data_IF_113608824410
#
_entry.id   IF_113608824410
#
_cell.length_a   1.000
_cell.length_b   1.000
_cell.length_c   1.000
_cell.angle_alpha   90.00
_cell.angle_beta   90.00
_cell.angle_gamma   90.00
#
_symmetry.space_group_name_H-M   'P 1'
#
loop_
_entity.id
_entity.type
_entity.pdbx_description
1 polymer ?
#
# COMPACT_ATOMS: atom_id res chain seq x y z
N UNK A 1 38.06 -17.82 5.10
CA UNK A 1 37.27 -17.71 4.04
C UNK A 1 35.74 -18.27 3.92
N UNK A 2 36.27 -19.87 4.48
CA UNK A 2 34.88 -20.68 4.36
C UNK A 2 33.59 -19.56 4.93
N UNK A 3 33.75 -19.15 6.03
CA UNK A 3 33.01 -19.16 7.50
C UNK A 3 31.92 -17.64 6.12
N UNK A 4 32.80 -16.76 5.69
CA UNK A 4 32.20 -15.42 4.80
C UNK A 4 31.48 -16.37 3.53
N UNK A 5 31.97 -17.40 3.10
CA UNK A 5 30.97 -18.21 1.53
C UNK A 5 29.47 -18.21 2.23
N UNK A 6 29.64 -19.33 3.59
CA UNK A 6 28.81 -19.82 3.97
C UNK A 6 27.73 -18.82 4.93
N UNK A 7 28.29 -17.99 4.90
CA UNK A 7 27.16 -16.77 5.85
C UNK A 7 26.27 -16.40 4.68
N UNK A 8 26.87 -15.66 3.54
CA UNK A 8 26.20 -15.31 2.67
C UNK A 8 25.42 -16.44 1.92
N UNK A 9 26.04 -17.76 1.76
CA UNK A 9 25.18 -18.84 1.26
C UNK A 9 23.88 -19.02 2.20
N UNK A 10 24.46 -18.98 3.12
CA UNK A 10 22.89 -18.83 4.50
C UNK A 10 21.69 -17.64 4.44
N UNK A 11 22.38 -17.00 3.92
CA UNK A 11 21.49 -15.60 4.02
C UNK A 11 20.49 -15.32 1.91
N UNK A 12 21.55 -15.91 1.32
CA UNK A 12 20.96 -15.83 -0.13
C UNK A 12 19.57 -17.24 -0.26
N UNK A 13 20.14 -18.13 0.77
CA UNK A 13 18.92 -19.34 0.48
C UNK A 13 17.96 -19.16 1.29
N UNK A 14 17.78 -18.39 2.37
CA UNK A 14 16.92 -18.71 3.11
C UNK A 14 16.28 -16.85 2.11
N UNK A 15 16.91 -16.14 1.37
CA UNK A 15 15.80 -14.84 0.64
C UNK A 15 15.51 -15.48 -0.36
N UNK A 16 16.37 -16.51 -1.15
CA UNK A 16 15.79 -17.30 -2.21
C UNK A 16 14.66 -18.34 -2.15
N UNK A 17 14.78 -18.70 -1.02
CA UNK A 17 13.97 -19.63 -0.28
C UNK A 17 12.32 -19.27 -0.43
N UNK A 18 12.54 -18.03 0.60
CA UNK A 18 11.31 -16.91 0.62
C UNK A 18 10.80 -16.37 -0.45
N UNK A 19 11.66 -15.77 -1.54
CA UNK A 19 11.11 -15.34 -3.03
C UNK A 19 10.50 -16.46 -3.86
N UNK A 20 11.18 -17.46 -3.86
CA UNK A 20 11.00 -18.66 -5.02
C UNK A 20 9.69 -19.08 -4.26
N UNK A 21 9.35 -19.17 -3.24
CA UNK A 21 7.90 -20.40 -2.80
C UNK A 21 6.69 -18.61 -2.24
N UNK A 22 7.09 -17.55 -2.16
CA UNK A 22 6.17 -16.58 -1.65
C UNK A 22 6.01 -15.02 -1.96
N UNK A 23 6.69 -15.16 -2.85
CA UNK A 23 7.27 -14.21 -3.91
C UNK A 23 5.57 -13.61 -4.62
N UNK A 24 5.53 -12.26 -4.82
CA UNK A 24 3.95 -11.59 -5.48
C UNK A 24 3.86 -11.73 -6.66
N UNK A 25 5.24 -11.49 -7.28
CA UNK A 25 5.16 -11.79 -8.73
C UNK A 25 6.51 -13.00 -9.39
N UNK A 26 5.92 -13.27 -10.50
CA UNK A 26 6.82 -14.40 -11.26
C UNK A 26 8.42 -13.70 -11.27
N UNK A 27 8.52 -12.54 -11.74
CA UNK A 27 9.94 -11.87 -11.61
C UNK A 27 10.69 -12.20 -10.24
N UNK A 28 9.91 -11.74 -9.03
CA UNK A 28 10.18 -12.15 -7.69
C UNK A 28 10.53 -13.84 -7.45
N UNK A 29 9.74 -14.71 -8.08
CA UNK A 29 10.05 -16.28 -8.09
C UNK A 29 11.53 -16.52 -8.82
N UNK A 30 11.13 -15.69 -9.88
CA UNK A 30 12.57 -16.02 -10.29
C UNK A 30 14.07 -15.47 -9.93
N UNK A 31 13.81 -14.33 -9.65
CA UNK A 31 14.72 -14.07 -8.64
C UNK A 31 15.46 -14.53 -7.31
N UNK A 32 13.99 -15.41 -6.52
CA UNK A 32 14.35 -16.12 -5.59
C UNK A 32 14.87 -17.69 -6.10
N UNK A 33 14.82 -18.22 -6.79
CA UNK A 33 15.43 -19.17 -8.05
C UNK A 33 16.89 -18.81 -8.29
N UNK A 34 17.17 -17.37 -8.53
CA UNK A 34 18.40 -17.30 -9.09
C UNK A 34 19.63 -17.05 -7.42
N UNK A 35 18.77 -16.43 -6.34
CA UNK A 35 19.43 -16.71 -4.96
C UNK A 35 19.70 -17.77 -4.22
N UNK A 36 18.69 -18.72 -4.40
CA UNK A 36 19.46 -20.27 -4.52
C UNK A 36 20.10 -20.87 -5.52
N UNK A 37 20.21 -20.34 -6.34
CA UNK A 37 21.46 -21.20 -7.49
C UNK A 37 22.97 -20.69 -6.59
N UNK A 38 22.87 -19.36 -6.65
CA UNK A 38 24.00 -18.87 -6.16
C UNK A 38 24.56 -19.37 -4.35
N UNK A 39 23.90 -19.11 -4.33
CA UNK A 39 24.12 -19.96 -2.81
C UNK A 39 24.62 -21.24 -2.90
N UNK A 40 23.95 -21.80 -3.62
CA UNK A 40 24.74 -23.50 -3.89
C UNK A 40 25.91 -22.99 -4.78
N UNK A 41 26.24 -22.09 -5.89
CA UNK A 41 27.51 -22.46 -6.11
C UNK A 41 28.70 -21.89 -4.81
N UNK A 42 28.12 -20.63 -3.92
CA UNK A 42 28.89 -20.48 -2.75
C UNK A 42 28.92 -21.35 -1.70
N UNK A 43 28.36 -22.66 -1.48
CA UNK A 43 28.89 -24.00 -0.75
C UNK A 43 29.61 -24.49 -1.31
N UNK A 44 29.59 -24.51 -2.99
CA UNK A 44 30.52 -24.97 -3.97
C UNK A 44 32.12 -24.54 -3.77
N UNK A 45 31.97 -23.09 -3.47
CA UNK A 45 32.82 -22.42 -3.47
C UNK A 45 33.86 -22.51 -1.63
N UNK A 46 32.75 -22.54 -0.90
CA UNK A 46 33.20 -22.74 0.06
C UNK A 46 33.67 -24.25 0.93
N UNK A 47 33.66 -25.65 0.07
CA UNK A 47 33.92 -26.98 -0.11
C UNK A 47 35.47 -26.77 -0.64
N UNK A 48 35.49 -25.70 -1.84
CA UNK A 48 36.71 -25.83 -2.68
C UNK A 48 37.42 -25.11 -1.77
N UNK A 49 37.28 -24.32 -1.36
CA UNK A 49 38.53 -23.64 0.05
C UNK A 49 38.89 -24.54 0.79
N UNK A 50 38.44 -25.46 1.05
CA UNK A 50 39.13 -26.91 1.71
C UNK A 50 39.76 -27.83 1.07
N UNK A 51 39.94 -27.98 -0.13
CA UNK A 51 40.24 -28.47 -0.82
C UNK A 51 41.58 -27.65 -1.43
N UNK A 52 41.83 -26.36 -1.59
CA UNK A 52 42.60 -25.14 -2.12
C UNK A 52 43.68 -25.15 -1.14
N UNK A 53 43.34 -24.77 -0.22
CA UNK A 53 44.34 -24.54 1.03
C UNK A 53 44.81 -25.97 1.94
N UNK A 54 44.10 -27.41 1.69
CA UNK A 54 44.17 -28.59 2.25
C UNK A 54 45.47 -29.51 0.84
N UNK A 55 44.25 -30.52 0.74
CA UNK A 55 45.12 -31.43 -0.81
C UNK A 55 45.48 -31.03 -1.53
N UNK A 56 44.59 -30.07 -2.47
CA UNK A 56 44.59 -29.31 -3.98
C UNK A 56 44.71 -30.18 -4.82
N UNK A 57 43.60 -31.19 -4.51
CA UNK A 57 43.13 -32.71 -5.31
C UNK A 57 42.87 -32.03 -6.15
N UNK A 58 41.63 -30.77 -6.72
CA UNK A 58 40.83 -30.65 -7.57
C UNK A 58 41.70 -29.06 -8.33
N UNK A 59 41.90 -30.06 -9.48
CA UNK A 59 42.62 -28.67 -10.63
C UNK A 59 42.27 -27.21 -10.96
N UNK A 60 40.82 -27.03 -10.32
CA UNK A 60 40.08 -25.81 -10.71
C UNK A 60 39.25 -25.18 -9.35
N UNK A 61 40.03 -26.05 -7.93
CA UNK A 61 39.49 -25.34 -6.68
C UNK A 61 39.52 -23.96 -6.70
N UNK A 62 41.21 -23.55 -7.02
CA UNK A 62 41.29 -21.87 -6.65
C UNK A 62 40.30 -21.31 -8.22
N UNK A 63 39.83 -21.68 -8.66
CA UNK A 63 39.05 -20.73 -9.39
C UNK A 63 37.37 -20.62 -8.90
N UNK A 64 37.00 -22.05 -8.58
CA UNK A 64 35.72 -21.79 -8.11
C UNK A 64 35.42 -20.99 -6.63
N UNK A 65 36.75 -21.18 -6.16
CA UNK A 65 36.79 -19.78 -4.90
C UNK A 65 36.56 -18.45 -5.13
N UNK A 66 37.81 -18.26 -6.49
CA UNK A 66 37.68 -16.97 -6.67
C UNK A 66 36.25 -16.86 -7.16
N UNK A 67 35.70 -17.15 -7.93
CA UNK A 67 34.15 -17.15 -8.31
C UNK A 67 33.38 -16.64 -7.00
N UNK A 68 33.42 -18.26 -6.55
CA UNK A 68 32.05 -17.66 -4.87
C UNK A 68 32.78 -16.15 -4.53
N UNK A 69 33.75 -16.15 -4.01
CA UNK A 69 34.42 -14.38 -3.43
C UNK A 69 33.57 -13.60 -4.15
N UNK A 70 34.03 -13.58 -5.36
CA UNK A 70 33.56 -12.31 -6.44
C UNK A 70 32.02 -12.39 -6.58
N UNK A 71 31.24 -13.53 -6.32
CA UNK A 71 29.94 -13.19 -6.21
C UNK A 71 29.81 -12.78 -5.12
N UNK A 72 30.16 -13.69 -3.85
CA UNK A 72 29.85 -12.59 -2.27
C UNK A 72 29.64 -11.26 -2.75
N UNK A 73 31.08 -10.62 -2.46
CA UNK A 73 31.63 -9.07 -3.03
C UNK A 73 30.00 -8.71 -4.12
N UNK A 74 30.06 -8.99 -5.19
CA UNK A 74 28.97 -8.40 -6.17
C UNK A 74 27.52 -8.15 -5.40
N UNK A 75 27.05 -9.79 -4.94
CA UNK A 75 26.17 -9.10 -4.13
C UNK A 75 25.69 -8.33 -2.84
N UNK A 76 26.95 -8.38 -2.03
CA UNK A 76 26.91 -8.12 -0.93
C UNK A 76 27.37 -6.05 -1.27
N UNK A 77 27.60 -6.02 -2.06
CA UNK A 77 27.64 -4.66 -2.70
C UNK A 77 26.33 -4.11 -3.07
N UNK A 78 25.72 -4.15 -4.23
CA UNK A 78 24.40 -4.56 -4.21
C UNK A 78 23.16 -4.36 -3.12
N UNK A 79 23.04 -5.23 -2.55
CA UNK A 79 22.75 -5.25 -1.15
C UNK A 79 22.54 -3.86 0.02
N UNK A 80 23.84 -3.74 -0.06
CA UNK A 80 24.34 -2.65 0.86
C UNK A 80 23.88 -1.54 0.04
N UNK A 81 24.14 -1.22 -1.44
CA UNK A 81 23.85 -0.08 -1.96
C UNK A 81 22.40 -0.01 -1.98
N UNK A 82 21.39 -1.07 -2.49
CA UNK A 82 19.96 -0.97 -1.67
C UNK A 82 19.66 -0.40 -0.61
N UNK A 83 20.08 -0.70 0.46
CA UNK A 83 19.94 -0.72 2.00
C UNK A 83 20.37 0.86 2.31
N UNK A 84 21.15 1.75 1.56
CA UNK A 84 21.72 2.93 2.02
C UNK A 84 21.07 3.61 0.93
N UNK A 85 20.62 3.10 -0.28
CA UNK A 85 19.19 3.43 -0.87
C UNK A 85 18.13 4.12 0.05
N UNK A 86 17.54 2.78 0.44
CA UNK A 86 16.22 2.81 1.09
C UNK A 86 16.23 3.57 2.51
N UNK A 87 17.47 4.25 2.93
CA UNK A 87 17.60 5.27 4.06
C UNK A 87 17.70 4.08 5.06
N UNK A 88 17.26 2.69 5.04
CA UNK A 88 17.52 1.95 6.27
C UNK A 88 18.85 1.97 6.87
N UNK A 89 19.73 2.36 8.04
CA UNK A 89 20.98 2.00 8.61
C UNK A 89 20.76 1.03 9.94
N UNK A 90 19.66 0.13 9.85
CA UNK A 90 19.77 -0.59 10.74
C UNK A 90 19.53 -2.27 10.20
N UNK A 91 19.75 -3.37 11.09
CA UNK A 91 19.00 -4.49 10.87
C UNK A 91 20.46 -4.90 9.95
N UNK A 92 20.25 -5.51 8.49
CA UNK A 92 21.42 -6.22 7.89
C UNK A 92 22.19 -5.35 7.30
N UNK A 93 22.58 -4.13 7.30
CA UNK A 93 23.27 -3.30 6.91
C UNK A 93 25.04 -3.71 7.20
N UNK A 94 25.34 -3.83 8.81
CA UNK A 94 25.90 -4.11 9.13
C UNK A 94 26.77 -5.52 8.69
N UNK A 95 26.06 -6.57 8.17
CA UNK A 95 26.80 -7.98 7.80
C UNK A 95 27.09 -7.59 6.28
N UNK A 96 26.02 -7.08 5.50
CA UNK A 96 26.42 -6.43 3.94
C UNK A 96 27.83 -5.79 4.14
N UNK A 97 28.14 -4.60 5.12
CA UNK A 97 29.45 -4.06 5.48
C UNK A 97 30.55 -5.17 5.50
N UNK A 98 30.20 -6.01 6.70
CA UNK A 98 31.32 -6.89 6.64
C UNK A 98 31.54 -8.13 5.59
N UNK A 99 30.67 -8.47 5.09
CA UNK A 99 30.84 -9.20 3.78
C UNK A 99 31.35 -8.51 2.85
N UNK A 100 31.22 -7.20 2.63
CA UNK A 100 32.02 -6.67 1.62
C UNK A 100 33.59 -6.51 2.02
N UNK A 101 33.74 -6.20 3.23
CA UNK A 101 34.82 -5.76 3.80
C UNK A 101 36.01 -7.28 3.57
N UNK A 102 35.46 -8.13 3.93
CA UNK A 102 35.73 -9.81 3.94
C UNK A 102 35.99 -9.94 2.12
N UNK A 103 34.92 -9.77 1.87
CA UNK A 103 35.14 -10.41 -0.01
C UNK A 103 36.60 -9.36 0.02
N UNK A 104 36.65 -8.19 -0.13
CA UNK A 104 38.29 -7.55 -0.32
C UNK A 104 39.19 -8.13 0.42
N UNK A 105 39.15 -8.43 1.32
CA UNK A 105 39.93 -9.21 2.41
C UNK A 105 40.72 -10.62 1.46
N UNK A 106 39.26 -10.93 1.20
CA UNK A 106 39.74 -12.65 0.39
C UNK A 106 39.93 -12.09 -1.06
N UNK A 107 39.61 -11.46 -1.61
CA UNK A 107 40.14 -10.97 -3.01
C UNK A 107 41.45 -10.93 -3.02
N UNK A 108 41.98 -10.21 -1.95
CA UNK A 108 43.34 -9.97 -1.59
C UNK A 108 44.42 -10.99 -1.00
N UNK A 109 43.82 -11.99 -0.57
CA UNK A 109 44.27 -13.05 -0.13
C UNK A 109 44.40 -13.89 -1.87
N UNK A 110 43.40 -14.26 -2.26
CA UNK A 110 43.47 -15.19 -3.42
C UNK A 110 44.80 -14.25 -4.55
N UNK A 111 44.64 -12.96 -4.72
CA UNK A 111 45.68 -12.11 -5.51
C UNK A 111 47.12 -12.38 -4.82
N UNK A 112 47.38 -12.45 -3.66
CA UNK A 112 48.97 -13.01 -2.87
C UNK A 112 49.44 -14.87 -3.56
N UNK A 113 48.36 -15.14 -3.71
CA UNK A 113 48.21 -16.50 -3.81
C UNK A 113 48.52 -17.20 -4.97
N UNK A 114 48.41 -16.24 -5.80
CA UNK A 114 48.65 -16.59 -7.20
C UNK A 114 47.72 -17.33 -8.31
N UNK A 115 46.53 -17.31 -7.43
CA UNK A 115 45.30 -18.02 -8.31
C UNK A 115 44.83 -17.90 -9.33
N UNK A 116 45.52 -17.13 -9.85
CA UNK A 116 45.34 -17.07 -11.46
C UNK A 116 46.16 -17.44 -12.64
N UNK A 117 47.36 -17.78 -11.72
CA UNK A 117 48.61 -18.76 -12.85
C UNK A 117 47.97 -20.02 -13.65
N UNK A 118 46.99 -20.87 -12.80
CA UNK A 118 46.39 -21.71 -13.45
C UNK A 118 45.31 -21.25 -14.41
N UNK A 119 44.77 -20.19 -14.75
CA UNK A 119 43.88 -19.67 -15.71
C UNK A 119 44.15 -19.38 -17.09
N UNK A 120 43.79 -19.79 -18.12
CA UNK A 120 44.42 -20.04 -19.62
C UNK A 120 44.18 -17.75 -19.70
N UNK A 121 43.16 -17.42 -19.26
CA UNK A 121 42.95 -15.97 -19.39
C UNK A 121 42.20 -14.92 -18.52
N UNK A 122 43.21 -14.80 -17.18
CA UNK A 122 42.42 -14.46 -16.12
C UNK A 122 41.82 -12.83 -15.84
N UNK A 123 42.20 -12.10 -16.81
CA UNK A 123 42.01 -10.93 -17.31
C UNK A 123 40.71 -10.93 -17.80
N UNK A 124 40.53 -11.48 -18.46
CA UNK A 124 38.97 -11.71 -19.66
C UNK A 124 38.33 -12.38 -18.53
N UNK A 125 38.77 -13.48 -17.53
CA UNK A 125 37.51 -13.94 -17.06
C UNK A 125 36.94 -13.04 -15.51
N UNK A 126 37.68 -12.22 -15.41
CA UNK A 126 37.50 -11.12 -14.27
C UNK A 126 36.17 -10.36 -14.63
N UNK A 127 37.05 -9.80 -15.82
CA UNK A 127 36.06 -8.67 -16.63
C UNK A 127 34.56 -9.42 -17.31
N UNK A 128 34.80 -10.67 -17.66
CA UNK A 128 33.04 -11.38 -17.99
C UNK A 128 32.28 -11.55 -16.80
N UNK A 129 32.45 -11.81 -15.72
CA UNK A 129 32.60 -12.02 -14.01
C UNK A 129 31.69 -10.50 -13.77
N UNK A 130 32.34 -9.58 -13.75
CA UNK A 130 32.58 -8.34 -13.21
C UNK A 130 31.22 -7.33 -14.30
N UNK A 131 31.44 -7.58 -15.51
CA UNK A 131 30.22 -7.28 -16.46
C UNK A 131 28.66 -8.45 -16.55
N UNK A 132 29.15 -9.47 -16.41
CA UNK A 132 27.70 -10.06 -15.98
C UNK A 132 27.07 -9.83 -15.09
N UNK A 133 27.58 -9.20 -14.01
CA UNK A 133 27.04 -9.36 -12.47
C UNK A 133 26.69 -7.51 -12.55
N UNK A 134 27.36 -6.90 -13.58
CA UNK A 134 26.84 -5.33 -13.56
C UNK A 134 25.47 -5.71 -14.27
N UNK A 135 25.15 -6.26 -14.99
CA UNK A 135 24.36 -6.42 -16.16
C UNK A 135 23.14 -7.11 -15.51
N UNK A 136 23.47 -8.25 -14.78
CA UNK A 136 22.33 -9.11 -13.56
C UNK A 136 21.96 -7.88 -13.01
N UNK A 137 22.59 -7.08 -12.16
CA UNK A 137 22.30 -5.87 -10.99
C UNK A 137 21.77 -5.74 -11.36
N UNK A 138 22.00 -4.84 -12.34
CA UNK A 138 20.96 -3.60 -13.09
C UNK A 138 19.76 -4.36 -13.72
N UNK A 139 19.59 -5.69 -14.85
CA UNK A 139 18.51 -5.64 -14.93
C UNK A 139 17.62 -6.40 -13.93
N UNK A 140 17.90 -6.87 -12.53
CA UNK A 140 16.88 -7.66 -11.46
C UNK A 140 16.47 -5.88 -10.55
N UNK A 141 17.55 -5.04 -10.49
CA UNK A 141 16.85 -3.96 -10.16
C UNK A 141 16.42 -3.16 -11.47
N UNK A 142 16.07 -3.27 -12.30
CA UNK A 142 15.09 -2.50 -13.01
C UNK A 142 13.74 -3.53 -12.98
N UNK A 143 14.16 -5.00 -13.12
CA UNK A 143 12.65 -5.55 -12.90
C UNK A 143 11.86 -5.46 -11.64
N UNK A 144 12.32 -5.41 -10.64
CA UNK A 144 12.25 -5.05 -9.55
C UNK A 144 11.50 -4.02 -9.16
N UNK A 145 11.91 -3.30 -9.12
CA UNK A 145 11.90 -1.93 -9.33
C UNK A 145 10.89 -0.94 -10.42
N UNK A 146 10.64 -1.41 -11.62
CA UNK A 146 10.26 -0.73 -12.53
C UNK A 146 8.84 -1.62 -12.91
N UNK A 147 8.92 -3.18 -13.22
CA UNK A 147 8.17 -3.68 -13.67
C UNK A 147 6.37 -3.50 -13.29
N UNK A 148 6.41 -3.57 -11.84
CA UNK A 148 5.23 -3.11 -11.45
C UNK A 148 4.34 -1.95 -11.30
N UNK A 149 5.16 -1.14 -12.07
CA UNK A 149 4.42 0.53 -12.11
C UNK A 149 3.67 0.64 -13.38
N UNK A 150 4.02 -0.21 -14.52
CA UNK A 150 3.61 0.05 -15.89
C UNK A 150 1.73 0.29 -15.83
N UNK A 151 1.67 -1.12 -15.16
CA UNK A 151 0.08 -1.05 -15.71
C UNK A 151 -0.93 -0.46 -14.31
N UNK A 152 -2.09 0.66 -14.84
CA UNK A 152 -2.80 1.40 -14.21
C UNK A 152 -3.87 0.73 -13.36
N UNK A 153 -4.32 0.50 -12.07
CA UNK A 153 -5.41 -0.10 -11.58
C UNK A 153 -6.73 0.60 -12.23
N UNK A 154 -7.77 -0.04 -13.20
CA UNK A 154 -8.94 -0.09 -13.07
C UNK A 154 -10.11 -0.74 -12.61
N UNK A 155 -10.29 0.25 -11.84
CA UNK A 155 -10.96 0.46 -10.54
C UNK A 155 -12.44 1.14 -10.46
N UNK A 156 -13.54 0.60 -11.28
CA UNK A 156 -14.29 1.41 -12.17
C UNK A 156 -15.36 1.65 -9.87
N UNK A 157 -15.87 2.75 -10.03
CA UNK A 157 -16.65 3.33 -8.92
C UNK A 157 -17.71 3.99 -9.03
N UNK A 158 -19.22 3.38 -8.55
CA UNK A 158 -20.26 3.71 -9.32
C UNK A 158 -20.91 3.85 -7.48
N UNK A 159 -21.87 5.09 -7.70
CA UNK A 159 -22.54 5.23 -6.97
C UNK A 159 -24.04 5.72 -7.16
N UNK A 160 -25.13 5.18 -6.62
CA UNK A 160 -26.56 5.44 -7.07
C UNK A 160 -27.63 5.35 -6.32
N UNK A 161 -28.67 6.20 -6.58
CA UNK A 161 -29.81 6.29 -6.56
C UNK A 161 -30.89 5.19 -6.67
N UNK A 162 -31.21 3.99 -6.06
CA UNK A 162 -32.41 3.52 -6.29
C UNK A 162 -33.72 4.24 -6.70
N UNK A 163 -35.10 3.05 -6.53
CA UNK A 163 -36.22 3.74 -6.55
C UNK A 163 -36.68 3.96 -5.17
N UNK A 164 -37.25 5.33 -4.66
CA UNK A 164 -37.34 6.19 -3.36
C UNK A 164 -38.90 5.10 -2.88
N UNK A 165 -39.14 5.03 -1.43
CA UNK A 165 -40.70 4.23 -1.42
C UNK A 165 -41.43 5.26 -0.21
N UNK A 166 -42.27 6.08 -0.29
CA UNK A 166 -42.91 6.79 0.58
C UNK A 166 -43.31 5.88 1.88
N UNK A 167 -42.59 6.01 3.03
CA UNK A 167 -43.34 5.53 4.37
C UNK A 167 -44.32 5.37 4.44
N UNK A 168 -45.52 4.71 5.12
CA UNK A 168 -46.71 5.06 5.03
C UNK A 168 -47.50 6.33 6.18
N UNK A 169 -46.40 6.23 6.64
CA UNK A 169 -46.66 7.78 7.56
C UNK A 169 -46.46 9.44 7.02
N UNK A 170 -46.53 8.87 5.69
CA UNK A 170 -46.08 10.23 4.62
C UNK A 170 -44.73 11.16 5.11
N UNK A 171 -44.07 10.63 5.82
CA UNK A 171 -43.16 11.65 6.68
C UNK A 171 -42.10 11.53 6.16
N UNK A 172 -41.56 10.31 5.60
CA UNK A 172 -40.41 9.67 5.68
C UNK A 172 -40.01 8.96 3.87
N UNK A 173 -39.09 9.06 3.78
CA UNK A 173 -38.71 8.13 2.40
C UNK A 173 -37.56 7.61 2.58
N UNK A 174 -37.56 5.83 2.43
CA UNK A 174 -36.84 5.21 2.07
C UNK A 174 -36.34 5.26 0.60
N UNK A 175 -35.19 5.43 0.90
CA UNK A 175 -34.24 5.65 -0.38
C UNK A 175 -33.26 4.31 -0.72
N UNK A 176 -33.25 3.18 -1.30
CA UNK A 176 -32.32 2.75 -1.72
C UNK A 176 -31.21 3.04 -2.37
N UNK A 177 -30.50 2.85 -1.75
CA UNK A 177 -28.61 3.38 -2.70
C UNK A 177 -27.79 2.02 -2.49
N UNK A 178 -27.23 2.22 -3.74
CA UNK A 178 -25.93 1.08 -3.86
C UNK A 178 -24.83 2.13 -4.50
N UNK A 179 -23.74 1.27 -4.04
CA UNK A 179 -22.34 1.15 -4.18
C UNK A 179 -21.59 0.04 -4.43
N UNK A 180 -20.72 0.34 -5.91
CA UNK A 180 -20.50 -0.50 -5.83
C UNK A 180 -18.93 0.06 -6.83
N UNK A 181 -17.81 -0.78 -6.17
CA UNK A 181 -16.54 -1.07 -6.37
C UNK A 181 -15.76 -2.05 -7.37
N UNK A 182 -15.61 -2.42 -8.52
CA UNK A 182 -15.17 -3.58 -8.91
C UNK A 182 -14.01 -3.29 -9.88
N UNK A 183 -13.03 -4.55 -9.51
CA UNK A 183 -11.30 -4.63 -10.34
C UNK A 183 -11.93 -4.47 -11.65
N UNK A 184 -11.90 -4.30 -12.54
CA UNK A 184 -11.43 -4.47 -14.63
C UNK A 184 -9.67 -4.37 -14.31
N UNK A 185 -9.23 -4.79 -13.68
CA UNK A 185 -7.67 -4.48 -13.82
C UNK A 185 -7.14 -6.01 -14.41
N UNK A 186 -5.64 -5.94 -14.43
CA UNK A 186 -5.24 -7.19 -14.60
C UNK A 186 -4.49 -7.54 -13.32
N UNK A 187 -4.55 -6.83 -12.40
CA UNK A 187 -3.53 -6.59 -10.74
C UNK A 187 -5.10 -7.08 -9.71
N UNK A 188 -4.63 -7.65 -8.79
CA UNK A 188 -5.38 -7.97 -7.07
C UNK A 188 -4.51 -6.40 -6.83
N UNK A 189 -5.82 -5.84 -6.20
CA UNK A 189 -5.97 -4.64 -4.78
C UNK A 189 -5.94 -5.36 -3.49
N UNK A 190 -5.57 -4.91 -2.82
CA UNK A 190 -6.05 -4.77 -0.84
C UNK A 190 -6.61 -3.63 -0.54
N UNK A 191 -7.91 -3.69 -0.16
CA UNK A 191 -8.64 -2.48 0.08
C UNK A 191 -8.07 -2.04 1.64
N UNK A 192 -7.71 -1.25 1.40
CA UNK A 192 -6.78 -0.14 3.06
C UNK A 192 -7.90 0.38 3.89
N UNK A 193 -9.21 0.78 3.43
CA UNK A 193 -10.40 1.47 4.00
C UNK A 193 -11.40 1.62 2.75
N UNK A 194 -12.42 1.78 3.37
CA UNK A 194 -14.11 2.32 2.71
C UNK A 194 -14.71 3.06 3.46
N UNK A 195 -15.26 4.01 3.15
CA UNK A 195 -16.16 4.98 3.32
C UNK A 195 -17.47 5.31 2.47
N UNK A 196 -18.73 5.35 2.93
CA UNK A 196 -19.68 5.73 2.43
C UNK A 196 -20.66 6.53 3.52
N UNK A 197 -21.64 7.97 3.15
CA UNK A 197 -21.83 8.49 3.72
C UNK A 197 -23.00 9.07 2.71
N UNK A 198 -24.34 9.55 3.75
CA UNK A 198 -25.03 10.26 2.95
C UNK A 198 -26.03 11.68 4.03
N UNK A 199 -25.85 12.42 3.42
CA UNK A 199 -25.83 13.55 4.02
C UNK A 199 -27.58 14.57 3.29
N UNK A 200 -28.44 15.04 4.27
CA UNK A 200 -29.22 16.03 3.62
C UNK A 200 -28.53 17.29 3.90
N UNK A 201 -28.35 17.95 2.57
CA UNK A 201 -28.16 19.82 2.93
C UNK A 201 -29.59 20.31 2.19
N UNK A 202 -30.25 20.84 3.21
CA UNK A 202 -31.63 21.36 3.31
C UNK A 202 -30.93 22.63 2.70
N UNK A 203 -32.16 23.26 1.60
CA UNK A 203 -31.86 24.29 1.01
C UNK A 203 -33.19 25.28 1.55
N UNK A 204 -32.84 26.56 0.53
CA UNK A 204 -34.61 27.37 0.42
C UNK A 204 -34.77 27.97 -0.71
N UNK A 205 -35.93 27.75 -1.29
CA UNK A 205 -35.72 28.30 -2.61
C UNK A 205 -35.25 30.26 -2.52
N UNK A 206 -34.75 30.81 -3.72
CA UNK A 206 -34.48 31.92 -4.30
C UNK A 206 -35.02 32.27 -5.02
N UNK A 207 -36.19 33.42 -5.20
CA UNK A 207 -37.47 33.22 -6.09
C UNK A 207 -36.59 34.58 -7.08
N UNK A 208 -35.18 35.64 -6.72
CA UNK A 208 -34.78 36.30 -7.03
C UNK A 208 -33.53 35.77 -8.32
N UNK A 209 -33.17 34.72 -7.46
CA UNK A 209 -31.52 34.04 -7.76
C UNK A 209 -30.43 34.56 -7.47
N UNK A 210 -29.23 33.84 -7.13
CA UNK A 210 -28.16 34.69 -6.50
C UNK A 210 -27.63 35.61 -7.56
N UNK A 211 -27.34 36.49 -7.13
CA UNK A 211 -26.37 37.45 -7.98
C UNK A 211 -25.00 37.30 -8.13
N UNK A 212 -24.16 37.99 -8.92
CA UNK A 212 -23.14 38.05 -9.15
C UNK A 212 -21.90 37.83 -8.52
N UNK A 213 -22.31 38.95 -7.59
CA UNK A 213 -21.41 39.00 -6.20
C UNK A 213 -21.30 37.79 -5.48
N UNK A 214 -22.25 37.19 -4.64
CA UNK A 214 -22.72 36.06 -4.18
C UNK A 214 -22.27 34.91 -5.38
N UNK A 215 -22.00 34.96 -6.10
CA UNK A 215 -21.82 33.28 -6.73
C UNK A 215 -20.35 34.00 -7.25
N UNK A 216 -19.80 35.23 -6.71
CA UNK A 216 -17.73 34.97 -7.35
C UNK A 216 -17.21 34.26 -5.83
N UNK A 217 -18.37 34.53 -4.72
CA UNK A 217 -17.73 34.11 -3.62
C UNK A 217 -18.57 32.94 -3.56
N UNK A 218 -19.35 32.38 -3.20
CA UNK A 218 -20.00 30.94 -3.53
C UNK A 218 -18.64 30.01 -4.28
N UNK A 219 -18.59 30.44 -5.55
CA UNK A 219 -17.66 29.65 -6.42
C UNK A 219 -15.97 29.84 -6.13
N UNK A 220 -15.72 30.98 -5.14
CA UNK A 220 -14.50 31.29 -4.68
C UNK A 220 -14.18 30.14 -3.70
N UNK A 221 -15.48 29.87 -3.00
CA UNK A 221 -15.46 28.64 -1.84
C UNK A 221 -15.47 27.51 -2.34
N UNK A 222 -15.47 27.42 -3.37
CA UNK A 222 -15.52 25.54 -4.20
C UNK A 222 -16.76 25.16 -3.90
N UNK A 223 -17.79 26.01 -3.68
CA UNK A 223 -19.14 24.70 -3.85
C UNK A 223 -19.77 24.76 -5.62
N UNK A 224 -20.60 23.63 -5.59
CA UNK A 224 -21.49 23.85 -6.29
C UNK A 224 -22.90 25.15 -6.29
N UNK A 225 -23.21 25.99 -7.32
CA UNK A 225 -23.60 26.82 -7.16
C UNK A 225 -24.82 27.05 -7.85
N UNK A 226 -26.15 26.83 -7.50
CA UNK A 226 -27.01 26.94 -7.81
C UNK A 226 -27.94 28.49 -7.75
N UNK A 227 -28.22 28.65 -8.97
CA UNK A 227 -29.27 30.15 -9.10
C UNK A 227 -30.37 30.20 -7.97
N UNK A 228 -31.10 29.11 -7.66
CA UNK A 228 -32.31 28.85 -6.94
C UNK A 228 -32.14 28.70 -5.83
N UNK A 229 -31.28 27.92 -5.59
CA UNK A 229 -31.31 27.32 -4.13
C UNK A 229 -30.19 28.11 -3.48
N UNK A 230 -30.59 27.77 -2.25
CA UNK A 230 -29.85 28.59 -1.14
C UNK A 230 -29.68 27.76 0.67
N UNK A 231 -28.47 27.32 0.14
CA UNK A 231 -27.61 26.36 1.50
C UNK A 231 -27.37 26.99 2.79
N UNK A 232 -28.17 27.84 3.22
CA UNK A 232 -27.99 28.67 4.24
C UNK A 232 -27.70 27.83 5.51
N UNK A 233 -28.48 26.51 5.74
CA UNK A 233 -28.21 25.23 6.67
C UNK A 233 -27.07 24.55 6.40
N UNK A 234 -26.51 24.46 7.72
CA UNK A 234 -25.42 22.61 7.94
C UNK A 234 -26.20 21.62 7.15
N UNK A 235 -25.55 20.78 6.72
CA UNK A 235 -25.99 19.69 6.37
C UNK A 235 -25.96 18.82 7.48
N UNK A 236 -27.06 18.00 7.59
CA UNK A 236 -27.32 16.41 8.46
C UNK A 236 -26.99 15.39 8.09
N UNK A 237 -26.47 14.69 8.93
CA UNK A 237 -25.96 13.35 8.40
C UNK A 237 -27.18 12.21 8.34
N UNK A 238 -27.72 11.55 7.67
CA UNK A 238 -28.61 10.51 7.39
C UNK A 238 -27.81 9.16 8.06
N UNK A 239 -27.07 9.14 6.87
CA UNK A 239 -26.04 8.22 7.18
C UNK A 239 -24.57 7.48 7.12
N UNK A 240 -23.91 6.88 7.55
CA UNK A 240 -22.56 6.50 6.83
C UNK A 240 -22.37 4.68 7.45
N UNK A 241 -20.88 4.68 6.84
CA UNK A 241 -21.05 3.09 7.45
C UNK A 241 -19.29 2.58 6.37
N UNK A 242 -18.83 1.22 6.26
CA UNK A 242 -18.26 0.46 5.32
C UNK A 242 -18.76 0.05 3.98
N UNK A 243 -18.34 -0.12 3.24
CA UNK A 243 -18.98 -0.82 1.49
C UNK A 243 -17.80 -2.25 1.67
N UNK A 244 -16.62 -2.14 2.33
CA UNK A 244 -16.18 -3.60 2.21
C UNK A 244 -15.28 -3.37 3.46
N UNK A 245 -15.05 -4.68 4.19
CA UNK A 245 -13.94 -4.72 5.20
C UNK A 245 -12.75 -4.31 5.10
N UNK A 246 -12.00 -3.84 6.03
CA UNK A 246 -10.21 -3.16 6.12
C UNK A 246 -9.51 -4.46 5.60
N UNK A 247 -8.36 -4.86 4.99
CA UNK A 247 -8.03 -5.46 4.59
C UNK A 247 -8.36 -6.58 3.46
N UNK A 248 -9.93 -5.89 3.10
CA UNK A 248 -10.01 -7.65 1.82
C UNK A 248 -9.12 -7.22 0.45
N UNK A 249 -9.26 -8.18 0.18
CA UNK A 249 -8.33 -8.48 -1.35
C UNK A 249 -9.34 -8.44 -2.63
N UNK A 250 -9.54 -8.22 -3.54
CA UNK A 250 -10.48 -7.90 -5.02
C UNK A 250 -9.07 -8.17 -5.95
N UNK A 251 -9.40 -9.81 -6.50
CA UNK A 251 -9.16 -10.20 -7.21
C UNK A 251 -9.21 -9.38 -8.80
N UNK A 252 -8.90 -9.35 -10.27
CA UNK A 252 -9.46 -9.05 -11.09
C UNK A 252 -10.55 -9.76 -11.55
N UNK A 253 -11.90 -9.14 -12.00
CA UNK A 253 -12.95 -9.30 -12.39
C UNK A 253 -13.85 -9.33 -10.88
N UNK A 254 -13.47 -9.17 -9.70
CA UNK A 254 -14.95 -9.41 -8.84
C UNK A 254 -15.00 -7.82 -8.20
N UNK A 255 -16.00 -7.74 -7.52
CA UNK A 255 -16.65 -6.49 -7.10
C UNK A 255 -16.88 -6.55 -5.64
N UNK A 256 -16.92 -5.51 -4.86
CA UNK A 256 -17.78 -4.80 -3.87
C UNK A 256 -18.79 -4.32 -3.94
N UNK A 257 -19.89 -4.81 -3.34
CA UNK A 257 -21.10 -4.16 -3.70
C UNK A 257 -21.56 -4.04 -2.03
N UNK A 258 -22.26 -3.02 -1.99
CA UNK A 258 -23.26 -2.55 -0.67
C UNK A 258 -24.51 -2.13 -1.09
N UNK A 259 -25.38 -2.75 -0.79
CA UNK A 259 -26.96 -1.68 -0.71
C UNK A 259 -27.21 -1.38 0.62
N UNK A 260 -27.94 -0.22 0.44
CA UNK A 260 -27.86 0.65 2.04
C UNK A 260 -29.52 0.78 1.57
N UNK A 261 -30.29 1.37 2.68
CA UNK A 261 -31.41 2.20 2.98
C UNK A 261 -31.34 3.05 3.57
N UNK A 262 -31.53 4.56 3.11
CA UNK A 262 -31.53 5.75 3.65
C UNK A 262 -32.69 6.45 4.11
N UNK A 263 -32.78 6.77 5.00
CA UNK A 263 -34.19 7.27 5.75
C UNK A 263 -33.94 8.64 5.44
N UNK A 264 -34.86 9.48 4.90
CA UNK A 264 -34.91 11.30 4.19
C UNK A 264 -36.27 11.13 4.74
N UNK A 265 -36.17 12.89 5.72
CA UNK A 265 -37.32 13.08 5.87
C UNK A 265 -38.19 14.02 4.97
N UNK A 266 -39.09 13.36 4.50
CA UNK A 266 -40.71 14.25 3.36
C UNK A 266 -40.57 15.47 3.60
N UNK A 267 -40.82 16.03 4.74
CA UNK A 267 -40.45 17.10 5.89
C UNK A 267 -39.30 18.17 5.39
N UNK A 268 -38.89 17.94 4.88
CA UNK A 268 -36.88 18.15 4.42
C UNK A 268 -37.16 19.58 3.80
N UNK A 269 -38.46 19.39 3.07
CA UNK A 269 -38.53 20.76 1.76
C UNK A 269 -37.99 20.91 0.72
N UNK A 270 -37.64 21.67 -0.15
CA UNK A 270 -36.37 21.82 -0.68
C UNK A 270 -34.93 21.78 -0.25
N UNK A 271 -34.75 20.21 -0.37
CA UNK A 271 -33.05 19.98 -0.03
C UNK A 271 -32.64 18.89 -0.84
N UNK A 272 -31.53 18.81 -1.06
CA UNK A 272 -30.42 17.31 -1.99
C UNK A 272 -29.65 16.86 -1.26
N UNK A 273 -30.10 15.25 -1.38
CA UNK A 273 -29.45 14.29 -0.49
C UNK A 273 -28.31 13.70 -1.38
N UNK A 274 -27.01 13.95 -0.73
CA UNK A 274 -26.16 13.90 -1.41
C UNK A 274 -25.56 12.11 -0.73
N UNK A 275 -24.70 11.74 -1.83
CA UNK A 275 -24.23 10.44 -1.05
C UNK A 275 -22.93 10.49 -2.20
N UNK A 276 -21.94 10.17 -0.52
CA UNK A 276 -20.90 10.61 -0.93
C UNK A 276 -19.78 8.98 -0.50
N UNK A 277 -18.63 8.54 -1.29
CA UNK A 277 -18.10 7.26 -0.94
C UNK A 277 -16.74 7.43 -1.25
N UNK A 278 -15.71 6.88 -0.79
CA UNK A 278 -14.27 6.59 -0.30
C UNK A 278 -14.11 5.07 -0.48
N UNK A 279 -13.05 5.18 -1.43
CA UNK A 279 -12.01 3.81 -1.49
C UNK A 279 -11.14 4.34 -1.51
N UNK A 280 -9.93 3.66 -0.40
CA UNK A 280 -8.34 3.72 -0.36
C UNK A 280 -7.93 2.09 -0.73
N UNK A 281 -7.23 1.78 -1.30
CA UNK A 281 -6.01 0.58 -1.83
C UNK A 281 -5.09 0.55 -2.18
N UNK A 282 -3.93 -0.39 -2.11
CA UNK A 282 -3.01 -0.57 -2.34
C UNK A 282 -2.75 -1.68 -3.47
N UNK A 283 -1.64 -1.92 -4.37
CA UNK A 283 -1.51 -3.03 -5.56
C UNK A 283 -1.09 -4.27 -4.68
N UNK A 284 -1.67 -5.30 -4.93
CA UNK A 284 -1.38 -6.47 -4.35
C UNK A 284 0.13 -7.71 -4.90
N UNK A 285 0.24 -7.10 -6.08
CA UNK A 285 1.59 -6.77 -6.91
C UNK A 285 3.03 -6.59 -6.39
N UNK A 286 2.36 -4.78 -5.77
CA UNK A 286 3.94 -4.31 -4.99
C UNK A 286 4.08 -4.63 -3.59
N UNK A 287 2.71 -4.73 -2.54
CA UNK A 287 2.99 -5.10 -1.29
C UNK A 287 1.93 -5.60 -0.61
N UNK A 288 1.75 -6.39 0.34
CA UNK A 288 0.63 -7.33 1.09
C UNK A 288 0.89 -6.33 2.40
N UNK A 289 -0.73 -6.23 2.66
CA UNK A 289 -0.69 -6.27 4.42
C UNK A 289 -0.91 -7.15 5.28
N UNK A 290 -0.36 -6.92 6.25
CA UNK A 290 -0.02 -8.24 7.51
C UNK A 290 -1.41 -8.78 7.34
N UNK A 291 -1.73 -10.08 7.91
CA UNK A 291 -2.64 -11.01 7.84
C UNK A 291 -3.16 -10.14 9.48
N UNK A 292 -3.08 -9.79 9.96
CA UNK A 292 -3.26 -8.86 11.52
C UNK A 292 -4.36 -7.95 11.14
N UNK A 293 -3.89 -6.63 9.40
CA UNK A 293 -4.97 -5.53 9.62
C UNK A 293 -6.73 -6.20 9.33
N UNK A 294 -7.13 -6.67 9.16
CA UNK A 294 -8.38 -6.86 9.14
C UNK A 294 -9.00 -6.96 11.06
N UNK A 295 -8.02 -7.58 11.99
CA UNK A 295 -8.09 -7.55 13.30
C UNK A 295 -7.25 -6.33 14.11
N UNK A 296 -6.58 -5.79 13.64
CA UNK A 296 -5.63 -4.49 14.14
C UNK A 296 -7.00 -3.32 14.63
N UNK A 297 -8.00 -2.98 14.52
CA UNK A 297 -8.81 -2.72 15.05
C UNK A 297 -8.32 -1.43 16.45
N UNK A 298 -8.01 -0.29 16.34
CA UNK A 298 -7.64 0.24 18.15
C UNK A 298 -9.43 1.43 17.96
N UNK A 299 -10.07 1.61 18.98
CA UNK A 299 -10.56 2.71 19.28
C UNK A 299 -10.23 3.62 19.93
N UNK A 300 -10.91 4.89 19.95
CA UNK A 300 -10.24 6.30 20.96
C UNK A 300 -10.96 6.02 22.29
N UNK A 301 -12.60 5.30 21.83
CA UNK A 301 -12.83 5.19 22.82
C UNK A 301 -12.93 3.51 23.62
N UNK A 302 -13.70 3.58 25.01
CA UNK A 302 -13.73 2.14 26.00
C UNK A 302 -14.95 1.04 25.10
N UNK A 303 -14.96 0.35 24.54
CA UNK A 303 -15.85 -0.41 23.71
C UNK A 303 -16.38 -1.13 24.16
N UNK A 304 -15.72 -1.63 25.21
CA UNK A 304 -16.79 -2.62 26.87
C UNK A 304 -17.58 -1.80 27.80
N UNK A 305 -17.09 -0.65 27.79
CA UNK A 305 -17.63 0.58 29.25
C UNK A 305 -19.33 0.90 28.50
N UNK A 306 -20.20 0.79 29.56
CA UNK A 306 -21.01 1.78 29.23
C UNK A 306 -21.07 3.21 28.60
N UNK A 307 -20.37 3.55 29.05
CA UNK A 307 -20.34 5.20 29.00
C UNK A 307 -19.48 5.65 27.57
N UNK A 308 -19.03 4.66 26.60
CA UNK A 308 -17.73 4.53 25.51
C UNK A 308 -17.19 5.92 25.77
N UNK A 309 -16.34 6.26 27.17
CA UNK A 309 -15.54 7.01 27.27
C UNK A 309 -14.29 7.27 26.46
N UNK A 310 -14.04 8.54 25.63
CA UNK A 310 -13.21 8.78 25.11
C UNK A 310 -11.56 8.51 26.00
N UNK A 311 -10.44 7.83 25.72
CA UNK A 311 -9.19 7.55 25.96
C UNK A 311 -8.21 8.10 25.42
N UNK A 312 -8.03 8.45 24.01
CA UNK A 312 -7.25 8.69 22.76
C UNK A 312 -7.49 9.80 22.29
N UNK A 313 -6.91 10.69 21.85
CA UNK A 313 -6.87 11.63 20.68
C UNK A 313 -6.04 10.94 19.49
N UNK A 314 -6.76 11.19 18.30
CA UNK A 314 -5.49 10.92 16.98
C UNK A 314 -4.52 11.99 16.99
N UNK A 315 -3.59 11.86 15.95
CA UNK A 315 -2.67 12.86 15.95
C UNK A 315 -3.17 14.69 15.63
N UNK A 316 -2.96 15.31 15.78
CA UNK A 316 -3.22 16.69 16.11
C UNK A 316 -3.21 16.99 13.57
N UNK A 317 -2.67 16.27 12.93
CA UNK A 317 -2.33 16.77 12.03
C UNK A 317 -4.10 15.96 11.08
N UNK A 318 -4.78 14.89 11.78
CA UNK A 318 -5.80 14.35 11.33
C UNK A 318 -6.83 15.15 12.34
N UNK A 319 -6.86 14.92 13.64
CA UNK A 319 -8.63 15.47 14.04
C UNK A 319 -8.38 16.39 15.09
N UNK A 320 -9.05 17.01 15.56
CA UNK A 320 -9.44 17.94 16.42
C UNK A 320 -9.24 16.98 17.35
N UNK A 321 -9.25 17.30 18.85
CA UNK A 321 -9.04 16.69 20.28
C UNK A 321 -9.75 16.58 20.67
N UNK A 322 -10.56 15.38 21.37
CA UNK A 322 -12.00 14.56 21.44
C UNK A 322 -12.56 13.93 20.16
N UNK A 323 -12.08 14.38 19.33
CA UNK A 323 -13.10 13.51 18.13
C UNK A 323 -12.91 12.08 18.12
N UNK A 324 -13.70 11.13 17.98
CA UNK A 324 -13.78 10.52 18.04
C UNK A 324 -12.90 9.24 16.81
N UNK A 325 -12.34 8.07 16.83
CA UNK A 325 -12.02 7.47 15.69
C UNK A 325 -11.66 5.96 16.29
N UNK A 326 -11.52 5.14 15.07
CA UNK A 326 -11.11 4.10 15.05
C UNK A 326 -10.09 3.71 13.70
N UNK A 327 -9.55 2.78 14.16
CA UNK A 327 -8.14 2.45 13.07
C UNK A 327 -7.54 1.31 12.94
N UNK A 328 -7.44 1.20 11.70
CA UNK A 328 -7.10 -0.21 11.32
C UNK A 328 -5.41 0.16 10.77
N UNK A 329 -4.30 -0.66 11.21
CA UNK A 329 -2.88 -0.46 11.14
C UNK A 329 -2.36 -1.27 11.27
N UNK A 330 -1.41 -1.59 10.02
CA UNK A 330 -0.45 -3.03 9.71
C UNK A 330 1.08 -2.81 8.81
N UNK A 331 1.76 -3.61 9.53
CA UNK A 331 3.03 -3.44 8.69
C UNK A 331 2.68 -3.89 7.09
N UNK A 332 3.46 -3.18 6.57
CA UNK A 332 3.53 -3.58 4.82
C UNK A 332 4.21 -4.52 4.71
N UNK A 333 4.13 -5.62 3.90
CA UNK A 333 5.38 -6.56 3.68
C UNK A 333 5.33 -6.23 1.89
N UNK A 334 6.39 -5.84 1.25
CA UNK A 334 6.84 -5.76 0.18
C UNK A 334 7.09 -6.90 -0.72
N UNK A 335 7.00 -6.84 -1.97
CA UNK A 335 6.62 -7.91 -3.03
C UNK A 335 8.06 -8.88 -2.86
N UNK A 336 9.51 -8.81 -2.38
CA UNK A 336 10.47 -9.68 -2.33
C UNK A 336 11.04 -9.16 -1.01
N UNK A 337 11.84 -10.41 -0.52
CA UNK A 337 12.40 -10.12 0.56
C UNK A 337 13.93 -9.60 0.62
N UNK A 338 14.47 -9.30 -0.59
CA UNK A 338 15.37 -8.39 -0.77
C UNK A 338 15.14 -6.99 -0.24
N UNK A 339 13.66 -6.26 -0.72
CA UNK A 339 13.52 -5.41 -0.28
C UNK A 339 13.16 -5.27 1.39
N UNK A 340 12.32 -6.53 1.57
CA UNK A 340 12.12 -6.46 3.37
C UNK A 340 13.96 -6.22 4.11
N UNK A 341 14.55 -6.96 3.10
CA UNK A 341 15.74 -6.58 4.24
C UNK A 341 16.75 -5.22 3.96
N UNK A 342 16.47 -4.87 2.87
CA UNK A 342 16.97 -3.56 2.71
C UNK A 342 16.56 -2.35 3.06
N UNK A 343 14.97 -2.47 3.16
CA UNK A 343 14.13 -0.87 3.40
C UNK A 343 13.60 -1.25 4.47
N UNK A 344 13.50 -0.34 5.16
CA UNK A 344 12.73 0.28 6.39
C UNK A 344 11.46 -0.35 6.30
N UNK A 345 10.83 -0.96 7.44
CA UNK A 345 9.17 -1.07 7.50
C UNK A 345 8.18 0.03 7.41
N UNK A 346 7.14 -0.10 6.94
CA UNK A 346 6.29 0.69 6.16
C UNK A 346 4.98 0.60 6.64
N UNK A 347 4.06 1.22 7.59
CA UNK A 347 2.71 0.73 7.65
C UNK A 347 1.31 1.46 6.90
N UNK A 348 0.86 0.43 6.79
CA UNK A 348 -0.91 1.36 6.13
C UNK A 348 -1.56 1.61 7.29
N UNK A 349 -2.17 2.55 7.24
CA UNK A 349 -3.21 2.62 8.52
C UNK A 349 -4.35 3.35 7.63
N UNK A 350 -5.69 3.40 8.40
CA UNK A 350 -6.66 3.61 7.77
C UNK A 350 -7.43 4.33 9.37
N UNK A 351 -8.10 5.08 9.28
CA UNK A 351 -8.35 6.23 10.19
C UNK A 351 -9.64 6.63 9.83
N UNK A 352 -10.60 6.07 10.48
CA UNK A 352 -12.06 6.74 10.61
C UNK A 352 -12.16 7.71 11.92
N UNK A 353 -12.67 9.07 11.52
CA UNK A 353 -13.08 10.00 11.88
C UNK A 353 -14.29 10.28 12.34
N UNK A 354 -14.88 10.36 13.25
CA UNK A 354 -16.45 11.13 13.74
C UNK A 354 -16.15 12.12 14.50
N UNK A 355 -16.04 12.97 13.97
CA UNK A 355 -16.14 14.25 14.29
C UNK A 355 -17.08 14.63 15.46
N UNK A 356 -17.12 15.32 16.43
CA UNK A 356 -17.55 15.85 17.73
C UNK A 356 -18.86 16.34 17.02
N UNK A 357 -20.24 16.52 17.38
CA UNK A 357 -21.44 17.04 17.28
C UNK A 357 -22.43 15.85 16.64
N UNK A 358 -23.52 15.93 16.54
CA UNK A 358 -24.77 15.45 16.08
C UNK A 358 -25.14 14.64 14.04
N UNK A 359 -24.66 15.60 13.76
CA UNK A 359 -25.34 15.87 12.40
C UNK A 359 -23.48 15.83 11.88
N UNK A 360 -22.11 16.24 12.15
CA UNK A 360 -20.74 15.95 11.46
C UNK A 360 -20.60 14.54 10.50
N UNK A 361 -20.52 14.79 9.26
CA UNK A 361 -20.00 13.63 8.50
C UNK A 361 -18.84 12.80 8.85
N UNK A 362 -19.05 11.75 9.04
CA UNK A 362 -17.26 10.92 9.62
C UNK A 362 -16.87 10.96 7.91
N UNK A 363 -15.07 11.15 8.59
CA UNK A 363 -14.45 11.24 6.95
C UNK A 363 -13.39 9.68 7.30
N UNK A 364 -12.74 9.65 6.54
CA UNK A 364 -12.01 8.58 6.24
C UNK A 364 -10.35 9.30 5.56
N UNK A 365 -9.35 8.97 6.45
CA UNK A 365 -8.00 9.05 5.88
C UNK A 365 -7.15 8.20 5.77
N UNK A 366 -6.35 7.83 5.01
CA UNK A 366 -5.86 6.44 4.48
C UNK A 366 -4.14 6.97 3.82
N UNK A 367 -3.06 6.40 4.75
CA UNK A 367 -1.67 6.82 4.47
C UNK A 367 -0.66 5.51 4.91
N UNK A 368 0.44 5.69 4.35
CA UNK A 368 1.19 4.80 4.79
C UNK A 368 2.59 6.20 5.38
N UNK A 369 3.02 5.06 6.51
CA UNK A 369 3.67 5.80 7.56
C UNK A 369 5.10 4.91 7.68
N UNK A 370 6.01 5.52 7.73
CA UNK A 370 6.93 4.91 8.86
C UNK A 370 7.25 4.98 10.05
N UNK A 371 6.29 5.54 10.47
CA UNK A 371 5.98 5.45 12.06
C UNK A 371 5.23 4.30 12.10
N UNK A 372 5.23 3.08 13.00
CA UNK A 372 4.49 2.50 13.62
C UNK A 372 2.99 3.19 13.97
N UNK A 373 3.17 3.93 14.77
CA UNK A 373 1.74 5.08 15.23
C UNK A 373 1.03 5.90 14.12
N UNK A 374 1.65 6.06 13.71
CA UNK A 374 1.06 7.04 12.19
C UNK A 374 1.15 8.28 12.49
N UNK A 375 2.35 8.51 13.24
CA UNK A 375 2.65 10.22 13.09
C UNK A 375 3.15 11.16 12.32
N UNK A 376 3.76 10.59 11.28
CA UNK A 376 4.23 11.22 9.88
C UNK A 376 3.33 10.58 8.89
N UNK A 377 2.79 11.60 7.45
CA UNK A 377 2.08 11.06 6.91
C UNK A 377 3.08 10.91 5.40
N UNK A 378 3.36 10.01 4.62
CA UNK A 378 4.12 10.36 3.65
C UNK A 378 3.38 10.87 2.38
N UNK A 379 3.99 11.42 1.67
CA UNK A 379 4.19 12.22 0.33
C UNK A 379 3.12 11.76 -0.51
N UNK A 380 2.12 11.76 -1.58
CA UNK A 380 1.86 11.03 -2.80
C UNK A 380 2.94 10.84 -3.26
N UNK A 381 3.94 10.79 -3.80
CA UNK A 381 5.28 10.70 -4.69
C UNK A 381 5.73 8.86 -3.66
N UNK A 382 6.15 9.60 -2.66
CA UNK A 382 6.48 8.05 -1.74
C UNK A 382 5.05 7.55 -1.50
N UNK A 383 4.32 7.32 -1.77
CA UNK A 383 3.30 6.27 -1.53
C UNK A 383 2.87 5.40 -3.00
N UNK A 384 3.43 6.50 -4.03
CA UNK A 384 3.31 5.64 -5.34
C UNK A 384 4.06 4.34 -4.87
N UNK A 385 5.35 4.08 -4.84
CA UNK A 385 5.48 2.65 -4.76
C UNK A 385 4.46 1.81 -4.10
N UNK A 386 3.93 1.73 -3.66
CA UNK A 386 2.42 0.91 -2.94
C UNK A 386 1.92 0.62 -3.89
N UNK A 387 1.27 1.53 -4.69
CA UNK A 387 0.13 1.69 -5.74
C UNK A 387 -0.97 2.14 -4.72
N UNK A 388 -0.77 3.09 -3.88
CA UNK A 388 -1.72 3.50 -2.98
C UNK A 388 -2.98 4.50 -3.86
N UNK A 389 -3.88 3.98 -3.73
CA UNK A 389 -4.85 5.37 -4.49
C UNK A 389 -5.96 5.51 -3.62
N UNK A 390 -6.76 6.55 -3.77
CA UNK A 390 -7.94 6.48 -2.84
C UNK A 390 -9.06 7.37 -4.01
N UNK A 391 -10.33 6.62 -4.08
CA UNK A 391 -11.08 7.38 -4.93
C UNK A 391 -12.17 7.49 -4.18
N UNK A 392 -12.66 8.98 -4.26
CA UNK A 392 -13.82 8.97 -3.97
C UNK A 392 -14.76 9.37 -5.05
N UNK A 393 -16.62 9.49 -4.68
CA UNK A 393 -17.58 9.13 -5.88
C UNK A 393 -18.67 10.32 -5.24
N UNK A 394 -19.06 11.32 -5.26
CA UNK A 394 -20.37 11.99 -4.99
C UNK A 394 -21.27 12.11 -6.06
N UNK A 395 -22.49 11.52 -5.33
CA UNK A 395 -24.15 11.67 -6.37
C UNK A 395 -24.74 12.69 -5.35
N UNK A 396 -25.74 13.73 -5.74
CA UNK A 396 -26.72 14.02 -5.37
C UNK A 396 -28.31 13.80 -6.18
N UNK A 397 -29.29 14.18 -5.33
CA UNK A 397 -30.31 13.89 -6.04
C UNK A 397 -31.15 15.27 -4.62
N UNK A 398 -32.26 16.16 -5.62
CA UNK A 398 -33.17 16.88 -4.85
C UNK A 398 -34.47 15.82 -4.40
N UNK A 399 -34.83 16.33 -3.15
CA UNK A 399 -35.69 15.90 -2.66
C UNK A 399 -36.82 16.04 -2.67
N UNK A 400 -37.36 16.29 -3.84
CA UNK A 400 -38.33 17.15 -4.39
C UNK A 400 -38.73 15.95 -5.93
N UNK A 401 -37.36 15.03 -6.57
CA UNK A 401 -37.58 14.25 -7.16
C UNK A 401 -37.92 12.83 -6.75
N UNK A 402 -37.12 12.95 -5.53
CA UNK A 402 -37.15 11.37 -4.86
C UNK A 402 -38.93 11.14 -4.58
N UNK A 403 -39.54 12.42 -3.65
CA UNK A 403 -40.65 12.60 -3.60
C UNK A 403 -41.30 12.00 -4.73
N UNK A 404 -41.31 12.82 -5.91
CA UNK A 404 -42.28 12.56 -7.12
C UNK A 404 -41.68 10.81 -7.17
N UNK A 405 -40.57 10.19 -7.54
CA UNK A 405 -40.36 9.04 -7.71
C UNK A 405 -40.98 8.09 -7.11
N UNK A 406 -41.49 8.20 -5.74
CA UNK A 406 -42.00 7.66 -4.98
C UNK A 406 -43.10 7.61 -5.18
N UNK A 407 -43.59 8.76 -5.50
CA UNK A 407 -45.26 8.81 -5.70
C UNK A 407 -46.07 8.26 -6.78
N UNK A 408 -45.11 8.62 -8.04
CA UNK A 408 -45.31 7.72 -9.05
C UNK A 408 -45.59 6.05 -9.41
N UNK A 409 -45.02 5.18 -8.08
CA UNK A 409 -45.30 4.07 -8.06
C UNK A 409 -46.34 3.58 -7.45
N UNK A 410 -47.32 4.42 -7.27
CA UNK A 410 -48.60 3.96 -6.49
C UNK A 410 -50.01 4.06 -7.68
#
# INVERSE_FOLDING_TARGET
MVLGLLVSAAVLFRAGLSDALRALTFGGRVMGAVFLAVAVVEVVAAAAVVDFWGRRAARYSGQAVLLGVCTVAVTSLVLLVLQWEGGYRAGWFWLWTALVVWAVWAVWVLVREKVWQGMPHPRSFATGVAVSALIGSASVAYSAMYVPYVAPPKVPFLVSFGKPVLHPDGKRLFVPTRFTFRNEGSVSIFVVGTLWSAQLWPSAFRPQGTDRTRWRQELGDGWDTHRQEDFNAAPRLLAAGQISSAGSRLDPGDDFSKDAVIEVPATAGQGRVELFASVSFIRADRCKLANSYTGSIEHSWEVEGKEHKHLRDAPAWLAEPGDDFFRHHSRIYRSSEVMRMTQAPDWAAMWWVIPKGNDAAPYMEVHISRDPDGREVLSEEEQEPYGMKTMNKGIDQPVAVLLRLAGDGT
#
